data_IF_871701270615
#
_entry.id   IF_871701270615
#
_cell.length_a   1.000
_cell.length_b   1.000
_cell.length_c   1.000
_cell.angle_alpha   90.00
_cell.angle_beta   90.00
_cell.angle_gamma   90.00
#
_symmetry.space_group_name_H-M   'P 1'
#
loop_
_entity.id
_entity.type
_entity.pdbx_description
1 polymer ?
#
# COMPACT_ATOMS: atom_id res chain seq x y z
N UNK A 1 0.79 -3.20 15.75
CA UNK A 1 1.32 -3.64 15.33
C UNK A 1 0.78 -3.06 13.74
N UNK A 2 0.71 -1.71 13.05
CA UNK A 2 0.06 -1.23 12.14
C UNK A 2 -0.38 -1.94 10.85
N UNK A 3 0.53 -3.14 11.02
CA UNK A 3 -0.20 -3.72 9.85
C UNK A 3 -1.10 -4.74 9.84
N UNK A 4 -1.64 -4.79 11.08
CA UNK A 4 -2.77 -5.40 11.30
C UNK A 4 -4.07 -4.67 10.81
N UNK A 5 -4.24 -3.23 10.60
CA UNK A 5 -4.87 -2.38 10.34
C UNK A 5 -4.96 -2.48 8.77
N UNK A 6 -4.80 -3.47 8.22
CA UNK A 6 -5.19 -3.60 6.35
C UNK A 6 -5.15 -5.14 6.48
N UNK A 7 -5.74 -5.20 5.36
CA UNK A 7 -6.53 -6.51 4.73
C UNK A 7 -5.51 -6.57 3.50
N UNK A 8 -4.83 -7.23 3.03
CA UNK A 8 -3.36 -7.77 2.62
C UNK A 8 -4.42 -8.73 1.72
N UNK A 9 -3.72 -8.11 0.02
CA UNK A 9 -4.01 -8.80 -1.08
C UNK A 9 -3.00 -9.46 -1.63
N UNK A 10 -2.46 -10.46 -1.63
CA UNK A 10 -0.88 -11.10 -1.98
C UNK A 10 -0.74 -11.21 -4.02
N UNK A 11 0.06 -10.90 -4.22
CA UNK A 11 0.53 -10.71 -5.36
C UNK A 11 -0.23 -9.60 -6.44
N UNK A 12 -0.45 -8.56 -5.77
CA UNK A 12 -1.63 -7.38 -6.21
C UNK A 12 -0.98 -6.43 -6.06
N UNK A 13 -1.19 -5.13 -6.55
CA UNK A 13 -1.13 -3.44 -6.47
C UNK A 13 -2.41 -3.07 -6.87
N UNK A 14 -2.74 -2.07 -6.10
CA UNK A 14 -3.99 -1.24 -6.43
C UNK A 14 -3.77 -0.59 -7.76
N UNK A 15 -2.23 0.46 -8.14
CA UNK A 15 -1.77 1.69 -9.03
C UNK A 15 -0.54 1.48 -9.00
N UNK A 16 -0.25 2.47 -10.17
CA UNK A 16 0.95 2.16 -10.59
C UNK A 16 1.29 3.90 -10.39
N UNK A 17 0.01 4.78 -10.18
CA UNK A 17 0.15 6.32 -10.27
C UNK A 17 0.14 6.53 -8.12
N UNK A 18 1.06 6.32 -7.79
CA UNK A 18 1.27 6.44 -6.47
C UNK A 18 1.55 7.41 -5.94
N UNK A 19 0.98 7.89 -4.75
CA UNK A 19 1.08 9.47 -3.96
C UNK A 19 2.22 9.67 -3.28
N UNK A 20 3.07 8.52 -2.64
CA UNK A 20 4.13 8.90 -1.92
C UNK A 20 4.99 7.47 -2.07
N UNK A 21 6.27 7.21 -2.56
CA UNK A 21 7.13 6.07 -2.82
C UNK A 21 8.02 6.53 -1.51
N UNK A 22 8.22 5.09 -0.85
CA UNK A 22 9.28 5.55 0.65
C UNK A 22 9.98 4.04 0.42
N UNK A 23 11.16 4.15 -0.03
CA UNK A 23 12.73 2.85 -0.19
C UNK A 23 12.87 2.55 1.36
N UNK A 24 13.10 1.10 1.23
CA UNK A 24 14.03 0.06 2.32
C UNK A 24 13.11 0.17 3.53
N UNK A 25 11.93 0.58 3.37
CA UNK A 25 11.14 0.02 4.79
C UNK A 25 10.61 -0.97 4.81
N UNK A 26 10.28 -1.81 6.50
CA UNK A 26 8.88 -3.24 6.44
C UNK A 26 8.08 -2.72 6.30
N UNK A 27 6.79 -3.17 5.60
CA UNK A 27 5.65 -3.18 6.13
C UNK A 27 4.97 -2.84 7.30
N UNK A 28 5.43 -2.98 8.56
CA UNK A 28 4.96 -2.26 9.70
C UNK A 28 5.16 -0.96 9.70
N UNK A 29 6.41 -0.54 9.16
CA UNK A 29 6.47 0.86 8.75
C UNK A 29 6.06 1.57 8.01
N UNK A 30 5.69 1.05 6.60
CA UNK A 30 4.59 1.53 5.44
C UNK A 30 3.55 1.47 5.97
N UNK A 31 2.79 0.52 6.58
CA UNK A 31 1.30 0.72 7.50
C UNK A 31 1.00 2.09 8.46
N UNK A 32 2.32 2.20 9.28
CA UNK A 32 2.75 3.05 10.23
C UNK A 32 2.65 4.60 9.40
N UNK A 33 3.22 4.39 8.33
CA UNK A 33 3.60 5.91 7.43
C UNK A 33 1.72 6.02 7.16
N UNK A 34 1.30 5.15 6.43
CA UNK A 34 0.16 5.40 6.06
C UNK A 34 -0.65 6.03 6.71
N UNK A 35 -0.70 4.90 7.86
CA UNK A 35 -1.80 5.57 9.23
C UNK A 35 -1.49 6.93 9.97
N UNK A 36 -0.24 7.58 9.47
CA UNK A 36 -0.05 8.84 9.91
C UNK A 36 0.21 9.81 9.41
N UNK A 37 -0.12 9.77 7.98
CA UNK A 37 -0.15 10.22 6.61
C UNK A 37 -1.11 11.68 6.64
N UNK A 38 -0.52 12.82 6.57
CA UNK A 38 -1.53 14.09 6.66
C UNK A 38 -1.34 14.73 5.18
N UNK A 39 -0.83 14.81 4.44
CA UNK A 39 -1.35 15.35 3.03
C UNK A 39 -1.84 14.73 2.43
N UNK A 40 -2.28 13.49 2.57
CA UNK A 40 -3.81 13.22 1.44
C UNK A 40 -4.09 11.98 2.50
N UNK A 41 -5.28 11.32 2.21
CA UNK A 41 -5.99 10.28 3.09
C UNK A 41 -5.58 9.12 2.67
N UNK A 42 -4.55 8.70 3.55
CA UNK A 42 -4.00 6.91 2.95
C UNK A 42 -5.24 6.14 2.83
N UNK A 43 -5.73 5.56 1.98
CA UNK A 43 -5.91 4.68 1.95
C UNK A 43 -5.29 2.81 1.60
N UNK A 44 -4.24 3.15 1.13
CA UNK A 44 -3.66 2.03 1.37
C UNK A 44 -2.15 1.66 0.88
N UNK A 45 -1.41 0.90 0.75
CA UNK A 45 -0.33 0.45 -0.02
C UNK A 45 0.26 -0.17 -0.89
N UNK A 46 1.02 -0.53 -1.73
CA UNK A 46 1.71 -1.12 -2.67
C UNK A 46 2.71 -1.48 -1.93
N UNK A 47 3.22 -2.95 -1.36
CA UNK A 47 4.66 -3.29 -1.09
C UNK A 47 5.54 -4.32 -1.94
N UNK A 48 6.42 -3.74 -2.34
CA UNK A 48 7.50 -4.66 -3.08
C UNK A 48 8.11 -5.44 -2.04
N UNK A 49 8.78 -6.80 -2.23
CA UNK A 49 8.93 -7.34 -0.90
C UNK A 49 10.76 -7.82 -1.22
N UNK A 50 11.31 -7.36 -2.27
CA UNK A 50 12.52 -7.50 -2.40
C UNK A 50 13.41 -6.71 -2.44
N UNK A 51 12.70 -5.71 -2.91
CA UNK A 51 13.78 -3.92 -2.52
C UNK A 51 12.59 -3.61 -1.17
N UNK A 52 11.93 -3.94 -0.89
CA UNK A 52 11.51 -3.25 0.55
C UNK A 52 10.61 -2.03 -0.44
N UNK A 53 10.34 -1.74 -0.86
CA UNK A 53 9.60 -0.30 -1.56
C UNK A 53 8.21 -0.26 -1.33
N UNK A 54 7.89 0.55 -0.31
CA UNK A 54 6.73 0.97 0.16
C UNK A 54 5.98 2.13 -0.74
N UNK A 55 4.77 1.79 -1.54
CA UNK A 55 4.12 2.72 -2.22
C UNK A 55 2.81 3.11 -1.29
N UNK A 56 2.35 4.37 -0.49
CA UNK A 56 1.09 5.06 -0.06
C UNK A 56 0.57 5.51 -1.90
N UNK A 57 -0.89 4.85 -0.82
CA UNK A 57 -2.01 5.98 -2.36
C UNK A 57 -3.18 5.98 -1.76
N UNK A 58 -3.69 7.19 -1.93
CA UNK A 58 -5.40 7.35 -1.53
C UNK A 58 -6.22 6.44 -2.57
N UNK A 59 -6.00 5.81 -3.39
CA UNK A 59 -6.27 4.89 -4.51
C UNK A 59 -7.07 3.83 -3.72
N UNK A 60 -8.30 3.24 -3.70
CA UNK A 60 -9.10 1.79 -3.77
C UNK A 60 -9.29 1.47 -5.00
N UNK A 61 -9.55 0.38 -4.85
CA UNK A 61 -10.22 -0.80 -5.95
C UNK A 61 -11.17 -0.27 -6.63
N UNK A 62 -12.45 0.45 -6.04
CA UNK A 62 -13.49 0.81 -6.74
C UNK A 62 -12.51 2.50 -7.45
N UNK A 63 -12.16 2.77 -6.98
CA UNK A 63 -11.67 3.80 -7.80
C UNK A 63 -10.38 4.01 -9.30
N UNK A 64 -10.37 2.99 -9.35
CA UNK A 64 -9.06 2.10 -9.93
C UNK A 64 -9.69 0.75 -11.11
N UNK A 65 -11.11 0.64 -10.93
CA UNK A 65 -11.73 -0.23 -11.49
C UNK A 65 -10.83 -1.61 -11.38
N UNK A 66 -10.08 -2.41 -9.66
CA UNK A 66 -9.84 -3.43 -9.43
C UNK A 66 -8.56 -3.23 -9.19
N UNK A 67 -7.92 -4.34 -8.77
CA UNK A 67 -6.51 -4.67 -9.01
C UNK A 67 -5.71 -5.19 -10.02
N UNK A 68 -4.46 -5.38 -10.29
CA UNK A 68 -3.49 -5.45 -10.85
C UNK A 68 -2.82 -6.86 -10.12
N UNK A 69 -2.68 -7.71 -11.22
CA UNK A 69 -1.42 -8.56 -10.46
C UNK A 69 -0.29 -8.13 -11.04
N UNK A 70 0.66 -8.24 -9.76
CA UNK A 70 1.95 -8.15 -9.93
C UNK A 70 2.66 -9.01 -8.71
N UNK A 71 3.79 -10.04 -9.60
CA UNK A 71 4.12 -10.93 -8.37
C UNK A 71 5.36 -11.12 -7.47
N UNK A 72 5.64 -9.58 -7.76
CA UNK A 72 6.19 -9.14 -6.45
C UNK A 72 6.24 -8.22 -5.30
N UNK A 73 4.95 -7.62 -5.73
CA UNK A 73 3.96 -6.62 -5.02
C UNK A 73 2.67 -7.50 -4.09
N UNK A 74 2.68 -6.68 -2.49
CA UNK A 74 1.46 -7.02 -1.90
C UNK A 74 0.62 -5.51 -2.19
N UNK A 75 -0.75 -5.63 -2.22
CA UNK A 75 -1.62 -4.49 -1.91
C UNK A 75 -2.19 -4.61 -0.15
N UNK A 76 -1.62 -3.47 0.59
CA UNK A 76 -2.49 -3.44 1.69
C UNK A 76 -3.19 -2.49 1.79
N UNK A 77 -4.81 -2.98 2.21
CA UNK A 77 -5.74 -2.06 1.88
C UNK A 77 -6.45 -1.52 3.52
N UNK A 78 -6.23 -0.61 3.78
CA UNK A 78 -6.83 0.16 4.97
C UNK A 78 -8.05 -0.14 5.21
N UNK A 79 -8.28 -1.08 6.27
CA UNK A 79 -9.99 -1.13 7.48
C UNK A 79 -10.16 -0.10 7.60
N UNK A 80 -11.19 0.51 6.90
CA UNK A 80 -12.11 1.43 7.62
C UNK A 80 -12.27 1.73 9.04
#
# INVERSE_FOLDING_TARGET
AYEKLFHRLPNHVVTLQHNLKIPGVSVEECARRCILETRFNCRGFDYERKLKNCWLTEATPESVKGVQVFANADYYERIP
#
